data_IF_292906435941
#
_entry.id   IF_292906435941
#
_cell.length_a   1.000
_cell.length_b   1.000
_cell.length_c   1.000
_cell.angle_alpha   90.00
_cell.angle_beta   90.00
_cell.angle_gamma   90.00
#
_symmetry.space_group_name_H-M   'P 1'
#
loop_
_entity.id
_entity.type
_entity.pdbx_description
1 polymer ?
#
# COMPACT_ATOMS: atom_id res chain seq x y z
N UNK A 1 6.44 12.32 2.15
CA UNK A 1 6.48 11.95 3.76
C UNK A 1 8.22 11.86 4.41
N UNK A 2 8.39 12.24 5.06
CA UNK A 2 9.61 11.43 5.98
C UNK A 2 9.17 10.13 6.39
N UNK A 3 9.91 9.30 6.42
CA UNK A 3 10.02 7.85 7.04
C UNK A 3 10.17 8.22 8.67
N UNK A 4 8.98 7.97 9.04
CA UNK A 4 9.01 8.13 10.82
C UNK A 4 8.02 6.73 11.64
N UNK A 5 9.11 6.15 12.04
CA UNK A 5 8.99 4.84 12.46
C UNK A 5 7.81 4.83 14.24
N UNK A 6 7.69 5.86 14.65
CA UNK A 6 6.63 6.20 15.67
C UNK A 6 5.39 6.29 15.17
N UNK A 7 5.32 6.17 13.88
CA UNK A 7 3.61 6.07 12.93
C UNK A 7 3.79 4.81 13.05
N UNK A 8 4.00 3.57 13.25
CA UNK A 8 4.16 2.17 12.84
C UNK A 8 2.77 1.95 13.62
N UNK A 9 1.44 1.22 12.89
CA UNK A 9 0.36 0.59 12.73
C UNK A 9 0.01 -0.51 11.82
N UNK A 10 0.10 -1.39 12.72
CA UNK A 10 -0.43 -3.20 12.53
C UNK A 10 -1.43 -3.87 12.34
N UNK A 11 -2.45 -2.85 12.72
CA UNK A 11 -4.16 -3.19 13.11
C UNK A 11 -4.43 -3.71 11.72
N UNK A 12 -5.31 -4.96 11.26
CA UNK A 12 -5.99 -5.06 10.20
C UNK A 12 -6.59 -4.46 9.82
N UNK A 13 -7.28 -3.39 9.97
CA UNK A 13 -7.89 -2.75 9.54
C UNK A 13 -7.00 -1.35 8.86
N UNK A 14 -6.41 -1.00 9.48
CA UNK A 14 -5.43 0.51 9.09
C UNK A 14 -4.82 -0.45 7.95
N UNK A 15 -4.35 -1.51 7.30
CA UNK A 15 -3.64 -2.25 6.55
C UNK A 15 -4.86 -2.58 5.28
N UNK A 16 -5.70 -2.88 5.41
CA UNK A 16 -7.25 -2.77 4.75
C UNK A 16 -7.49 -1.85 3.99
N UNK A 17 -7.60 -0.72 5.37
CA UNK A 17 -7.74 1.13 4.54
C UNK A 17 -6.92 1.36 3.71
N UNK A 18 -5.68 1.01 3.89
CA UNK A 18 -4.29 1.52 2.37
C UNK A 18 -4.77 0.69 1.29
N UNK A 19 -4.78 -0.17 1.72
CA UNK A 19 -4.88 -1.54 0.30
C UNK A 19 -6.38 -0.91 -0.26
N UNK A 20 -7.87 -0.76 0.57
CA UNK A 20 -8.75 0.17 -0.12
C UNK A 20 -8.27 1.57 -1.16
N UNK A 21 -7.59 2.22 -0.42
CA UNK A 21 -7.13 3.07 -1.14
C UNK A 21 -6.47 3.43 -2.03
N UNK A 22 -5.08 2.55 -2.00
CA UNK A 22 -4.39 2.16 -3.04
C UNK A 22 -5.04 1.71 -4.52
N UNK A 23 -5.79 0.89 -4.04
CA UNK A 23 -7.20 -0.06 -5.12
C UNK A 23 -8.00 1.12 -5.89
N UNK A 24 -8.58 2.09 -5.37
CA UNK A 24 -9.11 2.98 -5.49
C UNK A 24 -8.42 4.26 -6.53
N UNK A 25 -7.25 4.33 -5.78
CA UNK A 25 -6.55 5.81 -6.27
C UNK A 25 -5.84 5.35 -7.60
N UNK A 26 -5.40 3.91 -8.21
CA UNK A 26 -4.91 3.29 -9.25
C UNK A 26 -5.48 2.47 -10.12
N UNK A 27 -6.73 1.86 -9.44
CA UNK A 27 -7.70 0.94 -10.36
C UNK A 27 -6.67 -0.66 -10.56
N UNK A 28 -6.33 -0.86 -9.18
CA UNK A 28 -5.60 -1.93 -8.82
C UNK A 28 -6.39 -2.96 -7.57
N UNK A 29 -6.21 -4.02 -8.26
CA UNK A 29 -5.92 -5.18 -7.73
C UNK A 29 -5.66 -5.54 -6.73
N UNK A 30 -5.91 -6.46 -5.49
CA UNK A 30 -4.66 -6.26 -4.00
C UNK A 30 -3.60 -6.85 -4.53
N UNK A 31 -4.19 -7.94 -5.86
CA UNK A 31 -2.70 -8.62 -5.92
C UNK A 31 -1.72 -7.61 -6.72
N UNK A 32 -2.13 -6.44 -7.53
CA UNK A 32 -1.24 -5.62 -8.09
C UNK A 32 -0.74 -4.83 -6.90
N UNK A 33 -1.63 -4.54 -5.97
CA UNK A 33 -1.33 -3.45 -4.85
C UNK A 33 0.15 -4.30 -4.22
N UNK A 34 -0.24 -5.54 -4.22
CA UNK A 34 0.90 -6.48 -3.32
C UNK A 34 2.14 -6.43 -3.86
N UNK A 35 2.22 -7.03 -5.57
CA UNK A 35 3.39 -6.39 -6.53
C UNK A 35 3.99 -5.07 -6.14
N UNK A 36 3.26 -4.22 -6.03
CA UNK A 36 3.62 -2.91 -6.32
C UNK A 36 4.38 -2.60 -5.10
N UNK A 37 4.29 -2.77 -4.20
CA UNK A 37 5.16 -2.66 -2.52
C UNK A 37 6.02 -3.74 -2.47
N UNK A 38 6.09 -4.98 -3.47
CA UNK A 38 7.21 -5.68 -3.56
C UNK A 38 6.86 -7.15 -2.67
N UNK A 39 5.47 -7.04 -2.33
CA UNK A 39 5.22 -8.01 -1.38
C UNK A 39 4.56 -9.44 -2.03
N UNK A 40 4.61 -10.72 -1.25
CA UNK A 40 3.44 -11.95 -1.93
C UNK A 40 1.64 -11.54 -1.56
N UNK A 41 1.05 -11.54 -2.79
CA UNK A 41 0.00 -11.49 -1.97
C UNK A 41 -1.04 -12.19 -0.71
N UNK A 42 -0.37 -13.59 -1.00
CA UNK A 42 -0.79 -14.39 0.68
C UNK A 42 0.13 -13.16 1.84
N UNK A 43 0.92 -12.65 1.69
CA UNK A 43 1.93 -11.84 2.82
C UNK A 43 0.68 -10.74 2.95
N UNK A 44 0.21 -9.97 2.02
CA UNK A 44 -0.68 -8.64 2.09
C UNK A 44 -2.22 -9.23 2.80
N UNK A 45 -2.77 -10.25 2.37
CA UNK A 45 -3.82 -10.63 2.89
C UNK A 45 -3.80 -11.44 4.28
N UNK A 46 -2.60 -12.47 4.36
CA UNK A 46 -2.24 -12.64 5.79
C UNK A 46 -1.74 -11.21 6.86
N UNK A 47 -1.91 -10.48 6.29
CA UNK A 47 -1.57 -8.95 7.35
C UNK A 47 -3.15 -8.40 7.32
N UNK A 48 -4.55 -8.31 6.77
CA UNK A 48 -5.05 -7.58 6.61
C UNK A 48 -6.13 -8.51 7.55
N UNK A 49 -5.72 -9.85 7.89
CA UNK A 49 -6.25 -11.20 8.49
C UNK A 49 -5.84 -10.75 9.98
N UNK A 50 -4.72 -10.31 10.45
CA UNK A 50 -4.42 -10.04 11.49
C UNK A 50 -3.23 -11.24 11.65
N UNK A 51 -3.11 -12.55 11.06
CA UNK A 51 -2.60 -14.12 10.93
C UNK A 51 -0.55 -13.38 10.89
N UNK A 52 -0.35 -12.15 10.40
CA UNK A 52 1.36 -12.40 10.63
C UNK A 52 1.29 -10.69 10.84
N UNK A 53 2.60 -10.50 11.23
CA UNK A 53 2.61 -8.88 11.36
C UNK A 53 3.87 -8.17 10.27
N UNK A 54 3.16 -7.23 10.21
CA UNK A 54 3.70 -6.70 8.43
C UNK A 54 4.90 -5.46 9.18
N UNK A 55 6.12 -4.97 8.16
CA UNK A 55 7.02 -4.47 8.87
C UNK A 55 6.59 -3.10 8.76
N UNK A 56 7.53 -1.67 9.24
CA UNK A 56 7.24 -0.72 9.06
C UNK A 56 8.32 0.41 7.54
N UNK A 57 8.44 -0.42 7.02
CA UNK A 57 8.85 -0.65 5.70
C UNK A 57 7.30 -1.07 4.84
N UNK A 58 6.74 -2.04 5.02
CA UNK A 58 5.74 -2.71 4.17
C UNK A 58 4.44 -1.78 4.21
N UNK A 59 4.41 -0.92 5.29
CA UNK A 59 3.51 0.19 6.08
C UNK A 59 3.31 1.70 4.98
N UNK A 60 4.99 1.92 5.25
CA UNK A 60 5.45 2.91 4.31
C UNK A 60 5.06 3.16 2.73
N UNK A 61 5.47 1.55 2.42
CA UNK A 61 5.60 1.50 0.68
C UNK A 61 4.16 1.43 0.37
N UNK A 62 3.00 0.98 1.33
CA UNK A 62 1.54 0.97 1.01
C UNK A 62 1.01 2.61 1.03
N UNK A 63 1.72 3.06 2.18
CA UNK A 63 0.98 4.52 2.83
C UNK A 63 1.63 5.13 1.34
N UNK A 64 2.82 5.12 0.52
CA UNK A 64 2.99 5.92 -0.49
C UNK A 64 2.04 5.92 -1.47
N UNK A 65 1.92 4.78 -2.03
CA UNK A 65 1.07 3.91 -2.53
C UNK A 65 -0.61 4.25 -2.71
N UNK A 66 -0.78 4.30 -1.67
CA UNK A 66 -1.98 4.56 -1.49
C UNK A 66 -2.05 6.45 -1.56
N UNK A 67 -1.22 7.29 -1.29
CA UNK A 67 -1.15 8.51 -1.26
C UNK A 67 -0.82 8.83 -2.92
N UNK A 68 -0.11 8.29 -3.55
CA UNK A 68 0.27 8.81 -4.93
C UNK A 68 -0.80 8.55 -5.66
N UNK A 69 -2.01 9.15 -5.45
CA UNK A 69 -3.04 9.98 -6.75
C UNK A 69 -2.78 10.19 -8.03
N UNK A 70 -2.42 9.72 -9.19
CA UNK A 70 -2.11 9.05 -10.76
C UNK A 70 -2.18 10.90 -10.89
N UNK A 71 -0.84 11.64 -11.07
CA UNK A 71 -0.18 12.64 -11.03
C UNK A 71 0.70 12.29 -12.23
N UNK A 72 0.00 11.72 -13.25
CA UNK A 72 0.83 11.47 -14.65
C UNK A 72 -0.06 11.43 -15.45
N UNK A 73 -0.96 12.57 -15.88
CA UNK A 73 -1.07 12.90 -17.42
C UNK A 73 -0.58 14.52 -17.36
N UNK A 74 0.65 14.61 -17.89
CA UNK A 74 1.23 15.73 -18.06
C UNK A 74 2.41 15.19 -19.07
N UNK A 75 2.43 14.93 -20.29
CA UNK A 75 3.25 15.34 -21.40
C UNK A 75 4.29 13.71 -21.34
N UNK A 76 3.29 13.22 -22.45
CA UNK A 76 4.40 12.38 -23.53
C UNK A 76 3.46 12.57 -24.98
N UNK A 77 3.76 13.64 -25.23
CA UNK A 77 3.28 14.63 -27.29
C UNK A 77 4.38 15.33 -27.23
N UNK A 78 5.66 14.23 -28.13
CA UNK A 78 6.66 15.02 -28.96
C UNK A 78 6.56 14.43 -30.15
#
# INVERSE_FOLDING_TARGET
MTPDATRYNDSPEYIAGLVAKAQEAHGLSQRAVAQQIGVSFTSLRDWQKGRSRWRYPDQYALERLAEASHLEHADEKA
#
